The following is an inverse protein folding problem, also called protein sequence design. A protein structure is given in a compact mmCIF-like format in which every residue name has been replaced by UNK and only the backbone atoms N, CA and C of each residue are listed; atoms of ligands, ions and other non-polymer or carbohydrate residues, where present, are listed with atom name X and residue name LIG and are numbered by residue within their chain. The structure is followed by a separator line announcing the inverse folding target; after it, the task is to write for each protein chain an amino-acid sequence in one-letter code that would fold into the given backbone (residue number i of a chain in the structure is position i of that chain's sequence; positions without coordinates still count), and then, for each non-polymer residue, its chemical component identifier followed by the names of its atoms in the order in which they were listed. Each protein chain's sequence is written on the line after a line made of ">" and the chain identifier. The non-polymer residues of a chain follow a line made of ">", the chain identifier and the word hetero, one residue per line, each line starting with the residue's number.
data_IF_908964896895
#
_entry.id   IF_908964896895
#
_cell.length_a   1.000
_cell.length_b   1.000
_cell.length_c   1.000
_cell.angle_alpha   90.00
_cell.angle_beta   90.00
_cell.angle_gamma   90.00
#
_symmetry.space_group_name_H-M   'P 1'
#
loop_
_entity.id
_entity.type
_entity.pdbx_description
1 polymer ?
#
# COMPACT_ATOMS: atom_id res chain seq x y z
N UNK A 1 -27.81 6.13 -34.21
CA UNK A 1 -27.10 5.05 -33.69
C UNK A 1 -27.47 5.43 -31.87
N UNK A 2 -28.57 4.15 -31.46
CA UNK A 2 -28.81 4.66 -30.06
C UNK A 2 -27.70 4.64 -29.05
N UNK A 3 -27.53 5.34 -28.71
CA UNK A 3 -26.90 5.77 -27.28
C UNK A 3 -27.55 4.95 -26.12
N UNK A 4 -26.52 3.95 -25.84
CA UNK A 4 -27.02 3.36 -24.17
C UNK A 4 -26.58 4.03 -23.53
N UNK A 5 -27.14 4.98 -23.06
CA UNK A 5 -27.09 6.01 -21.89
C UNK A 5 -27.35 5.75 -20.50
N UNK A 6 -27.48 3.95 -20.47
CA UNK A 6 -27.83 4.07 -19.16
C UNK A 6 -27.18 4.21 -18.56
N UNK A 7 -27.42 5.14 -17.15
CA UNK A 7 -26.65 5.24 -15.87
C UNK A 7 -25.88 3.96 -15.58
N UNK A 8 -24.73 4.41 -14.77
CA UNK A 8 -23.89 3.18 -14.48
C UNK A 8 -25.07 2.65 -13.25
N UNK A 9 -25.02 1.41 -12.54
CA UNK A 9 -25.67 0.59 -11.27
C UNK A 9 -25.18 1.60 -10.29
N UNK A 10 -26.56 2.61 -9.68
CA UNK A 10 -26.32 3.02 -8.77
C UNK A 10 -25.62 2.24 -7.67
N UNK A 11 -24.56 3.20 -6.90
CA UNK A 11 -23.81 3.18 -5.62
C UNK A 11 -24.95 2.80 -4.29
N UNK A 12 -24.91 1.76 -4.07
CA UNK A 12 -25.57 1.33 -3.13
C UNK A 12 -24.71 1.47 -1.41
N UNK A 13 -23.75 0.97 -1.17
CA UNK A 13 -23.03 1.09 -0.12
C UNK A 13 -23.21 2.99 0.32
N UNK A 14 -23.87 2.59 1.81
CA UNK A 14 -23.77 4.03 2.58
C UNK A 14 -22.60 4.07 3.32
N UNK A 15 -22.55 5.30 4.00
CA UNK A 15 -21.84 6.14 4.13
C UNK A 15 -21.87 6.29 5.35
N UNK A 16 -20.64 5.40 6.02
CA UNK A 16 -20.68 5.03 7.43
C UNK A 16 -19.83 5.18 8.14
N UNK A 17 -18.51 5.66 7.33
CA UNK A 17 -17.40 5.94 8.22
C UNK A 17 -16.62 7.63 8.31
N UNK A 18 -16.52 7.68 9.07
CA UNK A 18 -16.04 9.47 9.50
C UNK A 18 -14.70 9.32 9.41
N UNK A 19 -13.77 10.42 9.29
CA UNK A 19 -12.50 10.72 8.92
C UNK A 19 -11.60 10.08 9.80
N UNK A 20 -11.55 9.61 10.97
CA UNK A 20 -10.68 8.53 12.36
C UNK A 20 -10.96 7.26 11.60
N UNK A 21 -12.12 6.79 11.13
CA UNK A 21 -12.34 5.31 10.78
C UNK A 21 -11.05 5.09 9.55
N UNK A 22 -11.53 6.47 8.65
CA UNK A 22 -10.69 5.92 7.32
C UNK A 22 -9.03 6.09 7.71
N UNK A 23 -8.69 7.61 8.36
CA UNK A 23 -7.03 7.63 8.84
C UNK A 23 -6.40 6.40 9.49
N UNK A 24 -6.98 5.62 10.49
CA UNK A 24 -6.46 4.88 10.81
C UNK A 24 -6.69 3.88 10.08
N UNK A 25 -7.92 3.08 9.34
CA UNK A 25 -7.55 2.02 8.37
C UNK A 25 -6.31 2.36 7.09
N UNK A 26 -6.15 3.58 6.63
CA UNK A 26 -5.12 4.07 5.77
C UNK A 26 -4.03 4.19 6.30
N UNK A 27 -3.93 4.02 7.71
CA UNK A 27 -2.49 3.85 8.44
C UNK A 27 -2.16 2.64 8.74
N UNK A 28 -3.32 1.76 8.43
CA UNK A 28 -2.57 0.19 8.62
C UNK A 28 -2.49 -0.25 6.91
N UNK A 29 -3.14 0.34 6.60
CA UNK A 29 -2.68 0.04 4.85
C UNK A 29 -1.42 0.45 4.64
N UNK A 30 -0.52 1.06 5.55
CA UNK A 30 0.78 1.48 5.32
C UNK A 30 1.34 0.29 6.21
N UNK A 31 0.99 -0.83 7.21
CA UNK A 31 1.79 -1.61 8.18
C UNK A 31 2.66 -0.64 8.48
N UNK A 32 2.72 0.18 9.39
CA UNK A 32 4.01 0.80 9.87
C UNK A 32 4.94 -0.05 10.20
N UNK A 33 4.46 -1.24 11.57
CA UNK A 33 5.35 -1.74 12.36
C UNK A 33 6.51 -2.95 11.28
N UNK A 34 5.31 -3.08 10.57
CA UNK A 34 5.97 -4.51 9.33
C UNK A 34 6.74 -3.68 8.41
N UNK A 35 6.86 -2.72 7.89
CA UNK A 35 7.29 -1.32 7.00
C UNK A 35 8.78 -1.15 8.11
N UNK A 36 8.71 -1.13 8.96
CA UNK A 36 9.62 -1.22 10.25
C UNK A 36 10.79 -2.13 10.05
N UNK A 37 10.49 -2.96 10.13
CA UNK A 37 11.05 -4.70 10.52
C UNK A 37 11.68 -5.09 8.65
N UNK A 38 11.44 -4.46 7.78
CA UNK A 38 11.07 -4.85 6.22
C UNK A 38 12.28 -4.11 5.46
N UNK A 39 11.33 -2.74 5.23
CA UNK A 39 11.37 -1.69 4.06
C UNK A 39 12.20 -1.26 4.73
N UNK A 40 12.27 -0.62 6.32
CA UNK A 40 13.62 0.01 6.34
C UNK A 40 15.15 -0.72 6.71
N UNK A 41 14.61 -2.13 6.99
CA UNK A 41 16.05 -3.02 6.93
C UNK A 41 17.02 -2.83 5.59
N UNK A 42 15.89 -2.49 4.31
CA UNK A 42 16.60 -2.82 2.97
C UNK A 42 17.45 -1.19 3.44
N UNK A 43 16.73 0.13 3.46
CA UNK A 43 17.27 1.08 3.51
C UNK A 43 18.42 1.12 4.02
N UNK A 44 18.39 0.57 5.58
CA UNK A 44 19.70 0.57 6.35
C UNK A 44 20.87 0.19 5.89
N UNK A 45 20.26 -1.19 5.08
CA UNK A 45 21.70 -2.24 4.47
C UNK A 45 21.96 -1.21 3.26
N UNK A 46 21.63 -0.77 2.63
CA UNK A 46 21.37 0.35 1.20
C UNK A 46 22.58 1.27 1.69
N UNK A 47 22.06 2.35 2.66
CA UNK A 47 22.36 3.97 3.04
C UNK A 47 22.88 3.75 4.22
N UNK A 48 23.39 3.20 5.12
CA UNK A 48 23.43 3.07 6.55
C UNK A 48 23.16 4.11 7.47
N UNK A 49 23.93 5.08 7.71
CA UNK A 49 23.77 6.37 8.59
C UNK A 49 22.59 7.34 7.68
N UNK A 50 22.77 7.24 6.67
CA UNK A 50 22.09 8.19 5.76
C UNK A 50 20.47 7.86 5.52
N UNK A 51 20.37 6.32 5.76
CA UNK A 51 18.69 5.88 5.94
C UNK A 51 17.57 6.59 6.38
N UNK A 52 17.67 7.45 7.41
CA UNK A 52 16.82 8.21 7.77
C UNK A 52 16.13 9.49 6.92
N UNK A 53 17.60 9.96 6.42
CA UNK A 53 17.32 11.16 5.52
C UNK A 53 16.52 10.44 3.76
N UNK A 54 16.55 8.98 3.63
CA UNK A 54 16.19 8.38 2.68
C UNK A 54 14.81 8.05 2.41
N UNK A 55 14.83 7.63 4.13
CA UNK A 55 12.70 8.02 4.37
C UNK A 55 12.19 8.91 4.32
N UNK A 56 12.85 10.28 4.39
CA UNK A 56 12.27 11.36 4.47
C UNK A 56 12.07 12.03 2.57
N UNK A 57 13.30 11.21 1.75
CA UNK A 57 12.94 11.61 0.20
C UNK A 57 12.09 10.64 -0.42
N UNK A 58 11.81 9.64 0.48
CA UNK A 58 10.75 8.38 -0.15
C UNK A 58 9.40 9.37 -0.03
N UNK A 59 9.22 9.69 1.42
CA UNK A 59 7.74 10.51 2.23
C UNK A 59 7.85 11.56 1.41
N UNK A 60 8.74 12.29 0.43
CA UNK A 60 8.20 13.50 -0.07
C UNK A 60 7.82 13.18 -1.67
N UNK A 61 8.57 11.85 -1.97
CA UNK A 61 7.76 11.41 -3.94
C UNK A 61 6.65 10.91 -3.80
N UNK A 62 5.92 10.04 -1.99
CA UNK A 62 5.21 9.57 -1.87
C UNK A 62 3.97 10.46 -2.07
N UNK A 63 4.34 11.64 -1.07
CA UNK A 63 3.32 13.07 -0.63
C UNK A 63 2.93 13.80 -2.11
N UNK A 64 3.92 13.46 -3.43
CA UNK A 64 3.59 14.45 -4.57
C UNK A 64 1.92 13.14 -5.28
N UNK A 65 2.28 11.94 -5.21
CA UNK A 65 1.02 11.40 -5.40
C UNK A 65 -0.17 10.96 -4.44
N UNK A 66 0.00 11.46 -2.83
CA UNK A 66 -0.90 11.68 -2.13
C UNK A 66 -1.64 13.09 -2.36
N UNK A 67 -1.38 14.47 -3.01
CA UNK A 67 -1.60 15.23 -3.45
C UNK A 67 -2.62 15.35 -4.59
N UNK A 68 -1.89 14.55 -5.85
CA UNK A 68 -3.01 13.85 -7.08
C UNK A 68 -4.32 13.46 -6.20
N UNK A 69 -4.05 12.61 -5.24
CA UNK A 69 -5.28 11.66 -4.51
C UNK A 69 -5.83 13.03 -3.95
N UNK A 70 -5.75 13.68 -3.15
CA UNK A 70 -6.25 14.92 -2.56
C UNK A 70 -7.12 15.37 -3.48
N UNK A 71 -6.75 15.77 -4.69
CA UNK A 71 -7.33 16.78 -5.75
C UNK A 71 -8.22 16.03 -5.99
N UNK A 72 -7.98 14.75 -7.18
CA UNK A 72 -9.16 13.17 -7.95
C UNK A 72 -9.95 13.21 -6.51
N UNK A 73 -10.00 12.81 -5.25
CA UNK A 73 -10.94 12.63 -4.38
C UNK A 73 -12.19 13.70 -4.27
N UNK A 74 -11.81 14.95 -4.41
CA UNK A 74 -12.46 16.03 -4.30
C UNK A 74 -13.43 16.10 -5.05
N UNK A 75 -13.16 14.88 -6.31
CA UNK A 75 -14.14 14.89 -8.00
C UNK A 75 -15.02 14.48 -8.23
N UNK A 76 -14.04 13.04 -7.05
CA UNK A 76 -14.64 11.44 -7.38
C UNK A 76 -15.31 10.77 -6.32
N UNK A 77 -16.25 10.65 -5.48
CA UNK A 77 -16.29 10.11 -4.29
C UNK A 77 -17.02 8.82 -4.36
N UNK A 78 -17.23 8.41 -5.08
CA UNK A 78 -18.03 7.21 -5.76
C UNK A 78 -17.12 6.11 -5.48
N UNK A 79 -17.46 4.43 -4.95
CA UNK A 79 -16.55 3.46 -4.60
C UNK A 79 -15.48 2.98 -5.96
N UNK A 80 -14.64 3.12 -5.70
CA UNK A 80 -13.69 2.36 -6.89
C UNK A 80 -12.14 3.25 -7.39
N UNK A 81 -12.01 3.76 -6.73
CA UNK A 81 -11.11 5.43 -6.26
C UNK A 81 -10.19 5.30 -7.76
N UNK A 82 -8.99 4.65 -7.56
CA UNK A 82 -8.34 4.68 -8.94
C UNK A 82 -9.14 4.14 -10.33
N UNK A 83 -9.43 3.57 -9.97
CA UNK A 83 -10.22 2.77 -11.17
C UNK A 83 -11.67 3.90 -12.00
N UNK A 84 -12.14 4.55 -10.71
CA UNK A 84 -12.68 6.16 -11.17
C UNK A 84 -12.40 6.88 -11.58
N UNK A 85 -11.03 7.27 -11.14
CA UNK A 85 -9.96 8.39 -11.58
C UNK A 85 -9.75 8.19 -13.21
N UNK A 86 -9.12 7.10 -13.24
CA UNK A 86 -8.96 6.61 -15.21
C UNK A 86 -10.42 6.31 -16.08
N UNK A 87 -11.47 5.88 -15.39
CA UNK A 87 -12.69 5.36 -15.82
C UNK A 87 -12.94 6.83 -16.47
N UNK A 88 -13.66 8.21 -15.17
CA UNK A 88 -13.73 8.75 -16.17
C UNK A 88 -12.92 10.10 -16.11
N UNK A 89 -11.99 9.90 -15.85
CA UNK A 89 -10.93 11.22 -16.17
C UNK A 89 -10.34 10.80 -17.41
N UNK A 90 -9.84 9.70 -17.64
CA UNK A 90 -9.03 9.19 -19.09
C UNK A 90 -9.69 8.64 -20.07
N UNK A 91 -9.94 7.48 -19.82
CA UNK A 91 -11.21 6.61 -21.01
C UNK A 91 -11.71 5.50 -20.28
N UNK A 92 -12.55 4.97 -20.53
CA UNK A 92 -13.17 3.75 -20.00
C UNK A 92 -12.38 2.13 -20.06
N UNK A 93 -11.50 2.50 -20.78
CA UNK A 93 -10.63 1.22 -21.28
C UNK A 93 -9.51 1.89 -20.44
N UNK A 94 -8.98 2.56 -20.41
CA UNK A 94 -8.07 2.63 -19.18
C UNK A 94 -8.24 3.13 -17.52
N UNK A 95 -9.67 2.67 -17.96
CA UNK A 95 -10.01 3.02 -16.23
C UNK A 95 -10.59 1.10 -15.77
N UNK A 96 -10.97 0.16 -17.01
CA UNK A 96 -10.89 -1.32 -16.75
C UNK A 96 -9.48 -1.07 -16.60
N UNK A 97 -8.49 -0.93 -17.37
CA UNK A 97 -7.02 -1.77 -17.21
C UNK A 97 -6.54 -1.22 -16.20
N UNK A 98 -6.88 0.25 -15.11
CA UNK A 98 -6.14 0.50 -14.01
C UNK A 98 -6.60 -0.44 -13.11
N UNK A 99 -7.99 -0.65 -13.16
CA UNK A 99 -8.78 -1.24 -12.16
C UNK A 99 -8.45 -2.90 -12.51
N UNK A 100 -8.18 -3.38 -13.11
CA UNK A 100 -7.09 -5.05 -13.08
C UNK A 100 -6.08 -5.04 -12.29
N UNK A 101 -5.28 -3.71 -12.68
CA UNK A 101 -3.73 -3.45 -12.27
C UNK A 101 -4.01 -3.13 -10.65
N UNK A 102 -4.87 -2.23 -10.43
CA UNK A 102 -5.50 -2.06 -8.75
C UNK A 102 -5.85 -3.18 -7.95
N UNK A 103 -6.04 -4.36 -9.17
CA UNK A 103 -6.48 -5.50 -7.75
C UNK A 103 -5.34 -6.52 -7.95
N UNK A 104 -4.69 -6.33 -8.96
CA UNK A 104 -3.33 -7.06 -8.67
C UNK A 104 -2.63 -6.49 -7.57
N UNK A 105 -2.18 -5.07 -7.46
CA UNK A 105 -1.24 -4.30 -6.69
C UNK A 105 -1.73 -4.56 -5.33
N UNK A 106 -3.13 -4.39 -5.00
CA UNK A 106 -4.11 -4.71 -3.55
C UNK A 106 -3.68 -6.12 -3.39
N UNK A 107 -3.85 -6.92 -3.71
CA UNK A 107 -3.83 -8.69 -3.20
C UNK A 107 -2.50 -8.84 -3.04
N UNK A 108 -1.29 -8.83 -4.14
CA UNK A 108 0.27 -8.56 -4.00
C UNK A 108 0.77 -7.68 -2.56
N UNK A 109 0.16 -6.53 -2.70
CA UNK A 109 0.44 -5.74 -1.33
C UNK A 109 0.39 -6.09 -0.23
N UNK A 110 -1.04 -6.89 -0.22
CA UNK A 110 -1.72 -7.28 1.32
C UNK A 110 -1.51 -9.30 1.28
N UNK A 111 -0.43 -9.40 0.34
CA UNK A 111 -0.11 -10.93 0.28
C UNK A 111 1.31 -10.59 0.83
N UNK A 112 1.74 -9.49 0.74
CA UNK A 112 3.52 -9.24 1.11
C UNK A 112 3.13 -9.31 2.74
N UNK A 113 2.45 -8.60 2.70
CA UNK A 113 2.31 -8.52 4.56
C UNK A 113 1.93 -9.64 5.02
N UNK A 114 1.02 -10.37 4.86
CA UNK A 114 0.70 -11.87 5.54
C UNK A 114 2.29 -12.71 5.06
N UNK A 115 3.17 -12.52 3.79
CA UNK A 115 4.60 -13.44 4.08
C UNK A 115 5.45 -12.62 5.02
N UNK A 116 5.12 -11.41 4.96
CA UNK A 116 6.45 -10.78 6.21
C UNK A 116 5.67 -11.08 7.92
N UNK A 117 4.43 -11.03 8.22
CA UNK A 117 3.81 -11.37 9.19
C UNK A 117 4.46 -13.08 9.68
N UNK A 118 3.88 -13.90 8.81
CA UNK A 118 4.36 -15.25 8.72
C UNK A 118 5.70 -15.52 9.14
N UNK A 119 6.82 -14.83 8.28
CA UNK A 119 7.90 -15.14 8.58
C UNK A 119 8.17 -14.57 10.05
N UNK A 120 8.00 -13.43 10.36
CA UNK A 120 8.47 -13.21 12.07
C UNK A 120 7.65 -13.85 12.76
N UNK A 121 6.66 -14.81 12.57
CA UNK A 121 5.78 -15.61 13.54
C UNK A 121 6.80 -16.90 13.62
N UNK A 122 7.08 -17.05 12.14
CA UNK A 122 7.72 -18.61 12.28
C UNK A 122 9.49 -18.46 12.61
N UNK A 123 9.73 -17.82 12.57
CA UNK A 123 11.21 -17.01 13.11
C UNK A 123 10.96 -16.61 14.64
N UNK A 124 10.43 -16.22 15.08
CA UNK A 124 10.27 -15.76 16.30
C UNK A 124 9.54 -16.78 17.63
N UNK A 125 8.63 -17.27 17.38
CA UNK A 125 7.72 -18.43 17.92
C UNK A 125 8.45 -19.83 17.61
N UNK A 126 9.09 -20.34 16.44
CA UNK A 126 9.35 -21.28 15.41
C UNK A 126 7.58 -22.04 14.80
N UNK A 127 6.37 -21.67 15.31
CA UNK A 127 5.26 -21.95 14.40
C UNK A 127 5.83 -22.11 13.17
N UNK A 128 4.97 -23.85 12.72
CA UNK A 128 4.36 -24.27 11.59
C UNK A 128 4.40 -22.87 10.54
N UNK A 129 4.90 -22.62 9.30
CA UNK A 129 4.51 -21.66 8.32
C UNK A 129 2.68 -21.63 8.01
N UNK A 130 2.57 -23.01 8.02
CA UNK A 130 1.25 -22.67 7.84
C UNK A 130 -0.16 -22.35 8.96
N UNK A 131 0.41 -22.74 10.28
CA UNK A 131 0.15 -21.36 11.38
C UNK A 131 -0.06 -20.30 10.96
N UNK A 132 1.20 -20.12 11.30
CA UNK A 132 1.36 -18.45 11.16
C UNK A 132 0.63 -17.85 10.02
N UNK A 133 0.74 -18.41 8.76
CA UNK A 133 -0.25 -17.66 7.88
C UNK A 133 -1.44 -17.79 7.84
N UNK A 134 -2.10 -18.62 9.03
CA UNK A 134 -3.66 -18.53 8.99
C UNK A 134 -3.52 -17.67 10.35
N UNK A 135 -2.87 -17.36 11.15
CA UNK A 135 -3.45 -15.75 12.35
C UNK A 135 -3.18 -14.88 11.48
N UNK A 136 -2.43 -14.62 10.38
CA UNK A 136 -3.06 -12.93 9.68
C UNK A 136 -4.29 -13.02 8.94
N UNK A 137 -4.33 -14.11 7.81
CA UNK A 137 -5.41 -14.24 7.14
C UNK A 137 -6.96 -15.06 7.87
N UNK A 138 -6.78 -15.29 8.87
CA UNK A 138 -7.74 -15.74 9.11
C UNK A 138 -8.61 -14.31 9.79
N UNK A 139 -8.53 -13.88 10.83
CA UNK A 139 -8.61 -12.65 10.97
C UNK A 139 -9.18 -11.54 10.00
N UNK A 140 -8.37 -11.13 9.15
CA UNK A 140 -8.47 -10.55 8.52
C UNK A 140 -9.55 -10.72 7.54
N UNK A 141 -9.63 -12.14 7.05
CA UNK A 141 -10.82 -12.87 6.65
C UNK A 141 -12.14 -12.18 7.32
N UNK A 142 -12.49 -12.73 8.24
CA UNK A 142 -13.57 -12.68 9.12
C UNK A 142 -14.22 -10.88 9.09
N UNK A 143 -13.13 -10.13 9.84
CA UNK A 143 -13.37 -8.78 9.60
C UNK A 143 -13.76 -8.32 8.24
N UNK A 144 -13.67 -8.91 6.95
CA UNK A 144 -13.95 -8.67 5.44
C UNK A 144 -14.96 -8.77 5.65
N UNK A 145 -15.44 -9.96 5.56
CA UNK A 145 -17.09 -10.38 6.01
C UNK A 145 -17.96 -9.94 6.84
N UNK A 146 -17.83 -9.92 7.90
CA UNK A 146 -18.22 -8.61 9.06
C UNK A 146 -18.52 -6.95 8.56
N UNK A 147 -17.58 -6.39 7.63
CA UNK A 147 -17.88 -5.52 6.96
C UNK A 147 -17.25 -4.37 7.08
N UNK A 148 -17.56 -3.11 7.05
CA UNK A 148 -16.67 -2.03 7.25
C UNK A 148 -16.84 -1.40 8.73
N UNK A 149 -17.37 -1.23 9.47
CA UNK A 149 -17.73 -1.07 10.76
C UNK A 149 -17.12 -1.70 11.18
N UNK A 150 -16.50 -2.89 11.88
CA UNK A 150 -16.04 -4.15 12.33
C UNK A 150 -14.58 -3.77 12.28
N UNK A 151 -14.80 -3.67 10.69
CA UNK A 151 -13.01 -3.35 10.15
C UNK A 151 -12.72 -1.86 10.81
N UNK A 152 -13.29 -0.95 10.28
CA UNK A 152 -12.71 0.43 11.14
C UNK A 152 -12.55 0.35 12.56
N UNK A 153 -13.24 -0.27 13.78
CA UNK A 153 -13.07 -0.69 15.04
C UNK A 153 -11.83 -1.21 15.17
N UNK A 154 -11.31 -2.56 14.98
CA UNK A 154 -9.89 -2.87 14.67
C UNK A 154 -9.15 -1.74 14.28
N UNK A 155 -9.13 -1.40 12.94
CA UNK A 155 -8.23 -0.69 12.20
C UNK A 155 -7.71 0.50 13.33
N UNK A 156 -8.37 1.19 14.16
CA UNK A 156 -8.24 2.10 15.24
C UNK A 156 -7.41 1.69 16.30
N UNK A 157 -7.76 0.72 16.60
CA UNK A 157 -7.23 -0.35 17.81
C UNK A 157 -5.87 -0.78 17.62
N UNK A 158 -5.93 -1.33 16.51
CA UNK A 158 -4.68 -2.11 15.94
C UNK A 158 -3.60 -0.86 15.72
N UNK A 159 -4.28 0.34 15.01
CA UNK A 159 -2.89 1.08 14.41
C UNK A 159 -2.79 2.59 15.41
N UNK A 160 -3.65 2.14 16.45
CA UNK A 160 -2.88 3.57 17.88
C UNK A 160 -1.77 2.02 18.74
N UNK A 161 -2.32 0.92 18.33
CA UNK A 161 -1.44 0.10 19.46
C UNK A 161 0.75 0.76 18.88
N UNK A 162 0.00 0.45 17.38
CA UNK A 162 1.24 0.46 16.37
C UNK A 162 1.92 1.41 16.43
N UNK A 163 1.30 2.96 16.67
CA UNK A 163 1.72 4.04 16.42
C UNK A 163 2.21 4.27 18.03
N UNK A 164 1.93 3.88 19.03
CA UNK A 164 2.55 3.69 20.49
C UNK A 164 3.72 2.91 20.81
N UNK A 165 3.80 1.42 19.75
CA UNK A 165 4.81 0.82 19.84
C UNK A 165 5.92 1.59 19.16
N UNK A 166 5.55 1.96 17.88
CA UNK A 166 6.81 2.94 17.31
C UNK A 166 7.62 4.06 17.83
N UNK A 167 6.64 4.81 18.73
CA UNK A 167 7.30 5.36 19.80
C UNK A 167 7.85 5.61 20.47
N UNK A 168 7.76 4.40 21.25
CA UNK A 168 8.23 3.47 22.17
C UNK A 168 9.45 3.44 21.64
N UNK A 169 9.63 2.69 20.66
CA UNK A 169 10.75 1.99 19.83
C UNK A 169 11.78 3.23 19.96
N UNK A 170 11.37 4.01 19.59
CA UNK A 170 11.90 5.63 19.25
C UNK A 170 12.53 6.37 20.80
N UNK A 171 11.88 6.45 21.41
CA UNK A 171 12.36 6.68 22.85
C UNK A 171 13.49 5.70 23.27
N UNK A 172 13.31 4.67 23.75
CA UNK A 172 14.05 3.45 24.14
C UNK A 172 15.25 4.27 23.30
N UNK A 173 15.42 3.90 21.97
CA UNK A 173 16.77 4.00 21.54
C UNK A 173 17.14 5.23 21.39
N UNK A 174 17.40 6.04 21.69
CA UNK A 174 17.38 7.67 22.19
C UNK A 174 18.44 7.37 23.58
N UNK A 175 17.08 6.72 24.36
CA UNK A 175 17.49 7.03 25.90
C UNK A 175 18.97 5.52 26.08
N UNK A 176 19.09 4.59 25.08
CA UNK A 176 19.75 3.53 25.23
C UNK A 176 21.50 4.20 24.85
N UNK A 177 21.16 5.18 23.72
CA UNK A 177 22.14 5.90 22.81
C UNK A 177 22.84 7.01 23.75
N UNK A 178 22.16 7.10 25.60
CA UNK A 178 22.93 8.36 26.20
C UNK A 178 22.23 9.40 25.78
N UNK A 179 21.12 10.01 24.71
CA UNK A 179 21.06 11.33 24.27
C UNK A 179 22.24 11.68 23.48
N UNK A 180 23.20 10.85 23.26
CA UNK A 180 24.25 11.39 21.61
C UNK A 180 23.36 11.30 20.28
N UNK A 181 23.68 12.39 19.69
CA UNK A 181 23.18 12.63 18.14
C UNK A 181 24.20 12.45 17.18
N UNK A 182 23.70 11.64 16.29
CA UNK A 182 24.96 11.53 15.04
C UNK A 182 24.45 12.92 14.32
N UNK A 183 24.95 13.13 13.08
CA UNK A 183 24.98 14.30 11.88
C UNK A 183 24.53 12.61 10.70
N UNK A 184 23.20 12.55 10.32
CA UNK A 184 22.84 11.64 9.06
C UNK A 184 23.28 11.79 7.76
N UNK A 185 24.18 13.13 7.48
CA UNK A 185 24.37 13.52 6.88
C UNK A 185 26.14 13.70 7.07
N UNK A 186 26.72 12.93 7.55
CA UNK A 186 28.16 12.97 7.61
C UNK A 186 28.93 12.06 6.38
N UNK A 187 27.85 10.73 6.40
CA UNK A 187 28.65 10.00 5.23
C UNK A 187 27.79 9.92 4.02
N UNK A 188 27.95 10.25 2.82
CA UNK A 188 27.07 10.12 1.92
C UNK A 188 27.26 8.65 1.03
N UNK A 189 26.28 7.72 1.08
CA UNK A 189 26.03 6.82 -0.09
C UNK A 189 25.97 6.92 -1.74
N UNK A 190 26.89 6.22 -2.40
CA UNK A 190 26.75 6.35 -3.81
C UNK A 190 25.43 6.80 -4.41
N UNK A 191 25.41 7.70 -5.51
CA UNK A 191 23.95 8.42 -5.82
C UNK A 191 23.17 6.69 -6.44
N UNK A 192 23.70 5.22 -6.58
CA UNK A 192 23.06 4.10 -7.03
C UNK A 192 22.45 3.52 -5.62
N UNK A 193 23.06 3.66 -4.58
CA UNK A 193 22.96 3.32 -3.70
C UNK A 193 21.40 3.97 -2.69
N UNK A 194 21.68 5.38 -3.27
CA UNK A 194 20.49 6.13 -2.65
C UNK A 194 19.33 6.33 -3.89
N UNK A 195 19.47 5.70 -4.83
CA UNK A 195 18.40 5.90 -5.87
C UNK A 195 17.72 4.36 -5.82
N UNK A 196 18.24 3.07 -4.63
CA UNK A 196 17.72 1.90 -4.81
C UNK A 196 17.30 2.11 -3.55
N UNK A 197 17.57 2.88 -2.26
CA UNK A 197 17.50 3.50 -1.14
C UNK A 197 15.83 3.98 -1.33
N UNK A 198 15.56 4.95 -1.78
CA UNK A 198 14.40 6.06 -2.30
C UNK A 198 13.83 4.60 -2.59
N UNK A 199 13.68 3.68 -3.77
CA UNK A 199 12.59 2.62 -4.04
C UNK A 199 12.35 2.24 -3.26
N UNK A 200 12.90 1.26 -1.91
CA UNK A 200 12.49 0.39 -0.86
C UNK A 200 11.78 1.91 -0.03
N UNK A 201 11.81 2.91 0.19
CA UNK A 201 11.46 4.07 0.92
C UNK A 201 10.61 4.45 0.67
N UNK A 202 9.79 4.54 -0.68
CA UNK A 202 9.03 4.82 -1.24
C UNK A 202 7.93 3.38 -0.40
N UNK A 203 8.08 2.51 -0.23
CA UNK A 203 7.02 1.41 0.08
C UNK A 203 6.57 1.33 1.39
N UNK A 204 7.38 1.98 2.52
CA UNK A 204 7.46 2.55 3.92
C UNK A 204 5.75 3.45 3.99
N UNK A 205 5.90 4.87 3.28
CA UNK A 205 4.58 5.66 3.47
C UNK A 205 3.34 4.77 2.35
N UNK A 206 3.36 3.82 1.45
CA UNK A 206 2.46 3.43 0.76
C UNK A 206 1.77 2.65 1.35
N UNK A 207 0.31 2.61 0.71
CA UNK A 207 -0.66 1.91 1.26
C UNK A 207 -1.74 2.79 1.71
N UNK A 208 -1.94 4.18 1.75
CA UNK A 208 -2.81 5.16 1.71
C UNK A 208 -3.77 5.52 0.94
N UNK A 209 -3.37 4.82 -0.31
CA UNK A 209 -4.34 4.82 -1.02
C UNK A 209 -5.37 3.43 -1.23
N UNK A 210 -4.88 2.80 0.11
CA UNK A 210 -6.22 1.24 0.17
C UNK A 210 -7.55 2.33 0.78
N UNK A 211 -7.96 3.28 0.90
CA UNK A 211 -9.08 4.27 1.25
C UNK A 211 -9.58 4.65 0.10
N UNK A 212 -8.72 4.83 -1.07
CA UNK A 212 -9.54 5.44 -1.76
C UNK A 212 -10.75 4.50 -3.10
N UNK A 213 -10.72 3.14 -2.80
CA UNK A 213 -12.03 2.39 -3.53
C UNK A 213 -12.92 2.77 -2.53
N UNK A 214 -13.02 2.91 -1.26
CA UNK A 214 -14.31 3.13 0.30
C UNK A 214 -14.62 4.37 -0.10
N UNK A 215 -14.52 5.44 -0.96
CA UNK A 215 -14.66 6.59 -0.94
C UNK A 215 -16.55 7.08 -0.74
N UNK A 216 -17.28 5.75 -1.62
CA UNK A 216 -19.00 5.90 -1.48
C UNK A 216 -18.65 5.27 -0.24
N UNK A 217 -18.57 4.56 0.77
CA UNK A 217 -19.06 4.10 2.56
C UNK A 217 -18.35 5.96 2.99
N UNK A 218 -17.60 6.33 2.68
CA UNK A 218 -16.88 7.52 3.54
C UNK A 218 -18.07 8.89 3.34
N UNK A 219 -18.35 9.57 4.24
CA UNK A 219 -19.21 10.85 4.78
C UNK A 219 -18.19 11.80 4.52
N UNK A 220 -18.84 12.78 4.04
CA UNK A 220 -17.91 14.10 3.41
C UNK A 220 -16.84 13.50 2.93
N UNK A 221 -16.57 12.39 2.11
CA UNK A 221 -15.68 12.13 0.83
C UNK A 221 -14.64 13.21 0.11
N UNK A 222 -15.08 13.90 -0.46
CA UNK A 222 -14.47 14.79 -0.91
C UNK A 222 -13.41 15.60 -0.76
N UNK A 223 -13.60 15.50 0.86
CA UNK A 223 -12.54 16.08 1.82
C UNK A 223 -11.94 15.30 3.14
N UNK A 224 -12.76 14.46 3.24
CA UNK A 224 -11.73 13.34 4.37
C UNK A 224 -10.87 12.46 3.71
N UNK A 225 -11.22 12.02 2.26
CA UNK A 225 -10.22 11.16 2.06
C UNK A 225 -9.26 11.43 1.80
N UNK A 226 -9.13 12.26 0.49
CA UNK A 226 -8.21 13.20 0.22
C UNK A 226 -6.75 13.96 1.66
N UNK A 227 -7.43 14.56 2.38
CA UNK A 227 -6.77 14.85 3.76
C UNK A 227 -6.30 13.72 4.79
N UNK A 228 -7.21 12.65 4.87
CA UNK A 228 -6.75 11.36 5.02
C UNK A 228 -5.42 10.87 5.00
N UNK A 229 -5.67 10.66 3.85
CA UNK A 229 -4.02 10.20 2.69
C UNK A 229 -3.09 10.55 2.85
N UNK A 230 -3.29 12.38 2.94
CA UNK A 230 -2.36 13.24 3.21
C UNK A 230 -1.55 13.42 4.78
N UNK A 231 -2.15 13.37 5.32
CA UNK A 231 -2.02 12.91 6.49
C UNK A 231 -1.14 11.57 7.20
N UNK A 232 -1.77 10.48 6.50
CA UNK A 232 -1.20 9.23 6.83
C UNK A 232 0.09 9.20 6.20
N UNK A 233 0.53 9.44 4.91
CA UNK A 233 1.67 9.90 4.47
C UNK A 233 2.89 10.70 5.38
N UNK A 234 2.36 11.61 5.88
CA UNK A 234 3.00 12.45 6.92
C UNK A 234 3.59 12.10 8.29
N UNK A 235 2.26 11.38 9.04
CA UNK A 235 2.68 10.31 9.56
C UNK A 235 3.04 9.39 9.83
N UNK A 236 3.17 8.52 8.93
CA UNK A 236 3.68 6.98 8.82
C UNK A 236 5.55 7.22 8.27
N UNK A 237 5.32 8.36 7.36
CA UNK A 237 6.53 8.28 6.80
C UNK A 237 7.43 9.50 7.77
N UNK A 238 6.85 10.23 8.05
CA UNK A 238 7.43 10.92 9.20
C UNK A 238 8.16 10.27 10.50
N UNK A 239 6.82 9.87 11.12
CA UNK A 239 7.27 8.96 12.15
C UNK A 239 8.54 8.00 12.10
N UNK A 240 7.99 6.97 10.71
CA UNK A 240 9.37 6.11 10.57
C UNK A 240 10.75 6.72 10.13
N UNK A 241 10.93 8.20 9.62
CA UNK A 241 12.25 8.69 9.45
C UNK A 241 12.94 8.80 11.27
N UNK A 242 11.80 9.40 12.28
CA UNK A 242 12.34 9.37 13.28
C UNK A 242 12.65 8.18 14.20
N UNK A 243 11.68 7.33 14.36
CA UNK A 243 12.22 5.59 14.48
C UNK A 243 13.57 5.56 14.09
N UNK A 244 13.08 5.47 12.66
CA UNK A 244 14.93 5.01 11.92
C UNK A 244 15.63 5.90 12.54
N UNK A 245 16.05 7.06 12.69
CA UNK A 245 17.07 7.99 13.30
C UNK A 245 17.88 7.27 14.47
N UNK A 246 16.62 6.95 15.66
CA UNK A 246 16.69 6.55 16.69
C UNK A 246 17.75 5.34 16.76
N UNK A 247 16.65 4.19 15.91
CA UNK A 247 17.31 2.80 15.86
C UNK A 247 18.77 3.35 15.13
N UNK A 248 18.97 4.02 14.01
CA UNK A 248 20.51 4.03 13.71
C UNK A 248 21.01 4.70 14.38
N UNK A 249 20.90 5.86 15.30
CA UNK A 249 21.34 6.20 16.43
C UNK A 249 22.08 5.00 17.38
N UNK A 250 21.11 4.53 17.75
CA UNK A 250 21.79 3.40 18.65
C UNK A 250 22.91 2.40 18.31
N UNK A 251 22.54 2.15 16.98
CA UNK A 251 23.67 1.48 16.17
C UNK A 251 24.76 1.97 16.07
N UNK A 252 25.07 3.11 16.09
CA UNK A 252 25.99 3.52 16.06
C UNK A 252 26.63 3.87 16.77
N UNK A 253 25.78 4.56 18.01
CA UNK A 253 26.56 4.62 19.43
C UNK A 253 27.00 3.13 20.16
N UNK A 254 26.34 1.84 19.64
CA UNK A 254 26.64 0.69 20.32
C UNK A 254 27.75 0.01 19.30
N UNK A 255 28.19 0.90 18.26
CA UNK A 255 29.44 0.21 17.42
C UNK A 255 29.01 -1.35 16.32
N UNK A 256 28.20 -1.26 16.66
CA UNK A 256 27.25 -2.88 15.79
C UNK A 256 26.79 -2.27 14.47
N UNK A 257 26.75 -0.96 13.62
CA UNK A 257 25.81 -0.61 12.76
C UNK A 257 26.45 -1.55 11.65
N UNK A 258 28.09 -1.60 11.44
CA UNK A 258 28.69 -2.45 10.31
C UNK A 258 28.04 -4.03 10.55
N UNK A 259 27.91 -4.37 11.76
CA UNK A 259 27.02 -5.96 11.91
C UNK A 259 25.85 -5.72 11.45
N UNK A 260 24.79 -4.67 11.95
CA UNK A 260 23.57 -4.60 11.16
C UNK A 260 23.51 -4.59 9.85
N UNK A 261 24.37 -3.75 9.09
CA UNK A 261 24.53 -3.65 7.87
C UNK A 261 24.09 -5.13 7.08
N UNK A 262 25.11 -5.78 7.68
CA UNK A 262 25.76 -7.18 7.30
C UNK A 262 24.66 -8.44 7.56
N UNK A 263 24.13 -7.95 8.38
CA UNK A 263 23.04 -9.09 8.21
C UNK A 263 21.40 -9.11 8.08
N UNK A 264 20.95 -10.47 8.10
CA UNK A 264 19.52 -10.61 6.60
C UNK A 264 18.63 -9.61 7.78
N UNK A 265 18.27 -9.66 8.93
CA UNK A 265 17.35 -9.15 9.48
C UNK A 265 17.88 -7.96 11.09
N UNK A 266 18.90 -6.96 10.52
CA UNK A 266 19.49 -6.54 11.51
C UNK A 266 18.68 -5.49 12.84
N UNK A 267 17.25 -4.85 12.22
CA UNK A 267 16.55 -4.40 13.26
C UNK A 267 15.39 -5.38 14.14
N UNK A 268 14.85 -6.18 13.38
CA UNK A 268 14.55 -7.09 14.27
C UNK A 268 15.10 -7.86 15.77
N UNK A 269 16.49 -8.26 15.53
CA UNK A 269 17.47 -8.93 16.37
C UNK A 269 17.77 -7.46 17.32
N UNK A 270 17.89 -6.45 16.94
CA UNK A 270 18.62 -5.27 17.54
C UNK A 270 17.30 -4.80 18.99
N UNK A 271 15.87 -4.71 17.94
CA UNK A 271 14.47 -4.37 18.63
C UNK A 271 14.64 -5.37 19.85
N UNK A 272 14.72 -7.15 19.46
CA UNK A 272 14.64 -8.02 20.47
C UNK A 272 15.30 -7.85 21.67
N UNK A 273 16.83 -7.48 21.34
CA UNK A 273 17.75 -7.32 22.23
C UNK A 273 17.68 -6.17 23.73
N UNK A 274 17.19 -4.67 22.80
CA UNK A 274 16.84 -3.51 23.30
C UNK A 274 15.71 -3.18 24.30
N UNK A 275 14.58 -4.22 23.91
CA UNK A 275 13.49 -4.11 24.77
C UNK A 275 13.43 -4.92 25.89
N UNK A 276 14.58 -6.33 25.86
CA UNK A 276 14.91 -6.80 26.46
C UNK A 276 13.65 -8.24 27.29
N UNK A 277 13.02 -8.82 28.16
CA UNK A 277 12.34 -9.82 28.48
C UNK A 277 10.68 -9.53 27.55
N UNK A 278 10.03 -7.56 27.48
CA UNK A 278 9.34 -7.36 26.72
C UNK A 278 9.81 -7.36 25.17
N UNK A 279 10.63 -7.51 24.95
CA UNK A 279 11.14 -7.50 23.24
C UNK A 279 10.59 -8.69 22.36
N UNK A 280 10.01 -9.88 22.92
CA UNK A 280 9.59 -11.03 22.16
C UNK A 280 7.76 -10.81 21.82
N UNK A 281 7.37 -10.56 23.15
CA UNK A 281 5.95 -10.27 23.36
C UNK A 281 5.67 -9.05 21.96
N UNK A 282 6.42 -7.78 22.23
CA UNK A 282 6.10 -6.93 21.59
C UNK A 282 5.92 -6.90 20.28
N UNK A 283 7.22 -7.30 20.12
CA UNK A 283 7.37 -7.67 18.33
C UNK A 283 6.20 -8.50 17.73
N UNK A 284 5.77 -9.67 18.51
CA UNK A 284 4.98 -10.91 17.94
C UNK A 284 3.79 -10.38 18.06
N UNK A 285 3.32 -9.35 18.72
CA UNK A 285 1.99 -8.92 18.70
C UNK A 285 1.77 -7.89 17.74
N UNK A 286 2.60 -7.10 17.72
CA UNK A 286 3.16 -5.91 16.68
C UNK A 286 2.83 -6.71 15.46
N UNK A 287 3.59 -7.54 15.21
CA UNK A 287 3.62 -8.18 13.82
C UNK A 287 2.01 -8.82 13.42
N UNK A 288 1.64 -9.49 14.66
CA UNK A 288 0.68 -9.73 14.49
C UNK A 288 -0.72 -9.59 13.59
N UNK A 289 -0.81 -7.83 14.77
CA UNK A 289 -1.72 -7.05 14.71
C UNK A 289 -1.75 -6.22 13.28
N UNK A 290 -0.27 -5.43 12.75
CA UNK A 290 0.02 -5.05 11.64
C UNK A 290 -0.35 -5.97 10.49
N UNK A 291 0.56 -7.15 10.48
CA UNK A 291 -0.26 -8.21 9.18
C UNK A 291 -1.93 -8.44 9.44
N UNK A 292 -2.32 -8.43 10.05
CA UNK A 292 -4.13 -8.50 9.78
C UNK A 292 -4.59 -7.16 9.37
N UNK A 293 -4.01 -6.26 10.16
CA UNK A 293 -4.79 -5.08 9.68
C UNK A 293 -4.13 -4.51 8.25
N UNK A 294 -2.99 -4.82 7.76
CA UNK A 294 -2.48 -4.34 6.60
C UNK A 294 -3.39 -5.18 5.36
N UNK A 295 -3.32 -6.55 5.54
CA UNK A 295 -3.97 -7.48 4.68
C UNK A 295 -5.73 -7.07 4.48
N UNK A 296 -6.08 -6.85 6.00
CA UNK A 296 -7.63 -6.12 5.51
C UNK A 296 -7.71 -4.99 4.91
N UNK A 297 -7.06 -3.88 5.29
CA UNK A 297 -7.07 -2.70 4.62
C UNK A 297 -7.35 -3.16 3.06
N UNK A 298 -6.09 -3.88 2.47
CA UNK A 298 -5.86 -4.23 1.26
C UNK A 298 -7.15 -5.38 -0.05
N UNK A 299 -7.26 -6.14 1.15
CA UNK A 299 -8.94 -7.11 0.96
C UNK A 299 -9.95 -6.30 0.72
N UNK A 300 -10.40 -5.05 1.72
CA UNK A 300 -11.45 -4.33 1.86
C UNK A 300 -11.34 -3.43 0.22
N UNK A 301 -10.41 -2.74 0.29
CA UNK A 301 -9.88 -1.98 -1.00
C UNK A 301 -9.94 -2.93 -2.56
N UNK A 302 -9.81 -4.34 -2.14
CA UNK A 302 -9.73 -4.86 -3.45
C UNK A 302 -11.24 -5.33 -3.72
N UNK A 303 -12.34 -5.39 -2.87
CA UNK A 303 -13.25 -6.05 -2.91
C UNK A 303 -14.21 -4.94 -3.50
N UNK A 304 -14.04 -3.84 -2.71
CA UNK A 304 -14.79 -2.31 -3.15
C UNK A 304 -14.55 -2.14 -5.18
N UNK A 305 -12.74 -2.41 -5.22
CA UNK A 305 -12.77 -2.04 -6.69
C UNK A 305 -13.51 -3.11 -7.52
N UNK A 306 -13.17 -4.35 -7.06
CA UNK A 306 -13.96 -5.24 -7.96
C UNK A 306 -15.42 -4.97 -8.04
N UNK A 307 -16.18 -4.44 -6.56
CA UNK A 307 -17.57 -4.23 -6.88
C UNK A 307 -17.69 -2.98 -7.80
N UNK A 308 -16.99 -1.73 -8.02
CA UNK A 308 -17.12 -0.75 -8.70
C UNK A 308 -17.34 -1.24 -9.99
N UNK A 309 -16.50 -1.63 -10.22
CA UNK A 309 -16.09 -2.75 -11.88
C UNK A 309 -17.35 -3.38 -11.87
N UNK A 310 -18.01 -4.27 -11.43
CA UNK A 310 -19.34 -4.62 -11.76
C UNK A 310 -20.29 -3.87 -12.12
N UNK A 311 -20.14 -2.60 -11.40
CA UNK A 311 -21.04 -1.71 -10.75
C UNK A 311 -21.65 -1.20 -12.41
N UNK A 312 -20.31 -1.04 -12.66
CA UNK A 312 -19.88 -0.76 -14.57
C UNK A 312 -20.07 -1.40 -15.81
N UNK A 313 -20.22 -2.85 -15.20
CA UNK A 313 -20.77 -3.94 -16.17
C UNK A 313 -19.64 -4.10 -16.83
N UNK A 314 -18.26 -4.04 -16.02
CA UNK A 314 -16.85 -4.09 -16.72
C UNK A 314 -16.44 -5.74 -15.96
N UNK A 315 -17.80 -6.41 -14.92
CA UNK A 315 -17.29 -8.15 -14.58
C UNK A 315 -18.79 -8.32 -14.28
N UNK A 316 -18.49 -9.69 -13.82
CA UNK A 316 -19.91 -10.58 -13.95
C UNK A 316 -20.82 -9.60 -12.79
N UNK A 317 -21.92 -9.55 -12.92
CA UNK A 317 -23.25 -8.83 -12.05
C UNK A 317 -22.72 -9.40 -10.59
N UNK A 318 -22.79 -10.71 -10.30
CA UNK A 318 -22.70 -11.09 -8.72
C UNK A 318 -21.68 -10.69 -8.21
N UNK A 319 -20.77 -9.86 -8.24
CA UNK A 319 -19.88 -9.12 -7.37
C UNK A 319 -20.80 -7.62 -6.97
N UNK A 320 -22.06 -7.18 -7.13
CA UNK A 320 -22.42 -6.33 -6.71
C UNK A 320 -23.80 -6.70 -5.67
N UNK A 321 -23.34 -7.94 -5.31
CA UNK A 321 -24.37 -8.18 -4.31
C UNK A 321 -24.11 -8.51 -3.04
N UNK A 322 -24.83 -7.96 -2.11
CA UNK A 322 -24.54 -7.02 -0.73
C UNK A 322 -25.43 -7.59 -0.07
N UNK A 323 -24.62 -7.93 1.05
CA UNK A 323 -25.29 -8.53 2.32
C UNK A 323 -24.90 -7.55 3.94
N UNK A 324 -26.34 -6.89 4.03
CA UNK A 324 -25.63 -5.89 5.41
C UNK A 324 -24.66 -4.77 4.72
N UNK A 325 -25.20 -4.26 3.71
CA UNK A 325 -24.16 -3.55 3.17
C UNK A 325 -23.34 -3.53 2.54
N UNK A 326 -22.50 -5.18 2.60
CA UNK A 326 -21.19 -5.58 2.35
C UNK A 326 -20.80 -5.89 0.96
N UNK A 327 -20.02 -5.97 0.24
CA UNK A 327 -20.05 -6.56 -1.31
C UNK A 327 -19.67 -7.90 -1.01
N UNK A 328 -20.43 -8.59 -0.53
CA UNK A 328 -20.03 -10.40 -0.08
C UNK A 328 -19.26 -11.52 -1.18
N UNK A 329 -19.79 -11.25 -2.33
CA UNK A 329 -19.13 -11.64 -3.28
C UNK A 329 -17.77 -11.56 -3.84
N UNK A 330 -17.74 -10.13 -4.00
CA UNK A 330 -16.38 -9.17 -4.22
C UNK A 330 -15.17 -9.96 -2.80
N UNK A 331 -15.60 -9.87 -1.56
CA UNK A 331 -15.17 -10.22 -0.41
C UNK A 331 -14.47 -11.96 -0.50
N UNK A 332 -15.60 -12.80 -0.82
CA UNK A 332 -14.83 -14.02 -1.08
C UNK A 332 -14.19 -14.23 -2.62
N UNK A 333 -14.03 -13.48 -3.27
CA UNK A 333 -13.65 -13.75 -4.43
C UNK A 333 -12.03 -12.83 -3.98
N UNK A 334 -12.38 -11.87 -3.39
CA UNK A 334 -10.85 -11.50 -3.02
C UNK A 334 -9.89 -12.09 -2.22
N UNK A 335 -10.92 -12.86 -0.97
CA UNK A 335 -10.15 -14.01 -0.31
C UNK A 335 -9.55 -15.58 -1.10
N UNK A 336 -10.34 -15.36 -2.03
CA UNK A 336 -9.92 -16.84 -2.81
C UNK A 336 -8.75 -16.09 -4.01
N UNK A 337 -8.42 -15.10 -4.55
CA UNK A 337 -6.59 -14.37 -4.65
C UNK A 337 -5.73 -14.12 -3.98
N UNK A 338 -5.85 -13.87 -2.77
CA UNK A 338 -4.85 -14.41 -1.92
C UNK A 338 -4.59 -15.23 -1.59
N UNK A 339 -5.72 -16.08 -1.45
CA UNK A 339 -5.13 -17.75 -0.91
C UNK A 339 -4.75 -17.99 -2.25
N UNK A 340 -5.08 -18.35 -3.60
CA UNK A 340 -4.27 -18.64 -4.57
C UNK A 340 -3.07 -18.29 -4.83
N UNK A 341 -2.67 -16.19 -4.39
CA UNK A 341 -1.50 -15.99 -4.61
C UNK A 341 -0.42 -16.17 -3.85
N UNK A 342 -0.83 -16.50 -2.34
CA UNK A 342 0.34 -16.25 -1.13
C UNK A 342 0.52 -17.99 -1.07
N UNK A 343 -0.42 -19.08 -0.91
CA UNK A 343 -0.11 -20.39 -0.67
C UNK A 343 1.13 -21.10 -1.28
N UNK A 344 1.17 -20.72 -2.38
CA UNK A 344 2.52 -21.46 -3.62
C UNK A 344 3.19 -20.90 -3.40
N UNK A 345 3.62 -19.43 -2.92
CA UNK A 345 4.22 -19.15 -2.79
C UNK A 345 5.19 -18.80 -1.75
N UNK A 346 4.42 -18.87 -0.29
CA UNK A 346 5.11 -19.41 0.86
C UNK A 346 5.98 -20.85 0.87
N UNK A 347 5.29 -21.66 0.16
CA UNK A 347 5.57 -23.23 -0.15
C UNK A 347 7.16 -23.08 -0.32
N UNK A 348 6.99 -22.17 -2.15
CA UNK A 348 8.44 -22.33 -3.00
C UNK A 348 9.09 -21.47 -2.65
N UNK A 349 8.89 -20.57 -2.36
CA UNK A 349 10.30 -19.20 -1.74
C UNK A 349 10.60 -19.03 -0.62
N UNK A 350 9.63 -19.51 0.29
CA UNK A 350 9.27 -19.17 2.11
C UNK A 350 8.88 -18.01 2.38
N UNK A 351 8.58 -17.57 3.76
CA UNK A 351 8.06 -16.39 4.09
C UNK A 351 8.61 -15.29 3.78
N UNK A 352 10.03 -15.39 3.79
CA UNK A 352 10.80 -13.66 3.25
C UNK A 352 11.09 -13.43 2.58
N UNK A 353 11.56 -14.27 1.53
CA UNK A 353 11.40 -14.20 0.21
C UNK A 353 10.25 -14.04 -0.91
N UNK A 354 8.79 -14.58 -0.37
CA UNK A 354 7.36 -14.20 -0.56
C UNK A 354 7.48 -12.64 -0.36
N UNK A 355 7.56 -12.36 0.63
CA UNK A 355 7.41 -11.17 0.97
C UNK A 355 8.33 -10.11 0.20
N UNK A 356 9.56 -10.37 -0.39
CA UNK A 356 10.39 -9.78 -1.53
C UNK A 356 9.78 -9.51 -2.67
N UNK A 357 9.54 -10.74 -3.17
CA UNK A 357 8.64 -10.75 -4.28
C UNK A 357 7.68 -10.08 -4.46
N UNK A 358 6.61 -10.21 -3.65
CA UNK A 358 5.26 -9.65 -3.70
C UNK A 358 5.51 -8.49 -3.82
N UNK A 359 5.95 -7.82 -2.46
CA UNK A 359 6.30 -6.49 -2.37
C UNK A 359 6.84 -5.85 -3.40
N UNK A 360 8.17 -6.41 -4.37
CA UNK A 360 8.56 -5.47 -5.47
C UNK A 360 7.34 -5.44 -6.44
N UNK A 361 6.22 -6.55 -6.64
CA UNK A 361 5.43 -6.55 -7.99
C UNK A 361 4.32 -5.73 -7.46
N UNK A 362 3.84 -5.43 -6.22
CA UNK A 362 2.97 -4.77 -5.76
C UNK A 362 3.45 -3.09 -5.98
N UNK A 363 4.56 -3.06 -5.76
CA UNK A 363 5.73 -1.66 -5.26
C UNK A 363 5.27 -0.96 -6.89
N UNK A 364 5.64 -1.68 -8.06
CA UNK A 364 5.61 -1.68 -9.30
C UNK A 364 4.39 -1.91 -10.13
N UNK A 365 3.10 -2.33 -9.38
CA UNK A 365 1.80 -2.26 -9.78
C UNK A 365 1.23 -0.86 -9.38
N UNK A 366 1.64 -0.36 -8.28
CA UNK A 366 1.21 1.15 -7.49
C UNK A 366 2.21 2.14 -8.24
N UNK A 367 2.69 2.33 -8.87
CA UNK A 367 3.50 2.95 -9.52
C UNK A 367 2.64 3.16 -10.79
N UNK A 368 2.19 2.19 -11.48
CA UNK A 368 1.41 2.58 -12.49
C UNK A 368 0.38 2.41 -12.47
N UNK A 369 -0.74 2.51 -11.32
CA UNK A 369 -1.62 3.10 -10.69
C UNK A 369 -1.53 4.85 -10.65
N UNK A 370 -0.80 5.21 -9.89
CA UNK A 370 -0.15 6.88 -9.80
C UNK A 370 0.09 7.36 -11.17
N UNK A 371 0.64 6.63 -11.84
CA UNK A 371 0.61 6.98 -13.30
C UNK A 371 -0.91 7.76 -14.12
N UNK A 372 -1.78 6.16 -13.78
CA UNK A 372 -2.59 6.67 -14.49
C UNK A 372 -3.70 7.62 -14.00
N UNK A 373 -3.64 7.86 -12.67
CA UNK A 373 -3.95 9.22 -11.40
C UNK A 373 -3.65 10.14 -11.80
N UNK A 374 -2.56 10.42 -11.92
CA UNK A 374 -1.48 11.62 -12.37
C UNK A 374 -2.02 12.33 -13.59
N UNK A 375 -2.24 11.40 -14.75
CA UNK A 375 -2.78 11.95 -16.21
C UNK A 375 -3.92 11.86 -15.86
N UNK A 376 -5.04 11.14 -14.99
CA UNK A 376 -6.39 11.77 -14.91
C UNK A 376 -6.11 12.87 -14.59
N UNK A 377 -5.55 13.40 -13.23
CA UNK A 377 -5.69 14.62 -12.73
C UNK A 377 -4.83 15.78 -13.48
N UNK A 378 -4.52 15.79 -14.39
CA UNK A 378 -3.86 16.52 -15.57
C UNK A 378 -4.80 16.90 -16.92
N UNK A 379 -5.36 15.68 -17.71
CA UNK A 379 -5.96 15.79 -18.54
C UNK A 379 -7.52 16.19 -18.20
N UNK A 380 -8.22 15.97 -16.76
CA UNK A 380 -9.74 17.14 -16.61
C UNK A 380 -9.57 18.40 -15.82
N UNK A 381 -7.99 18.97 -15.82
CA UNK A 381 -7.71 20.00 -15.49
C UNK A 381 -7.01 21.02 -17.19
N UNK A 382 -6.93 20.30 -17.72
CA UNK A 382 -6.31 21.39 -19.20
C UNK A 382 -7.32 22.49 -19.11
N UNK A 383 -8.43 22.13 -19.60
CA UNK A 383 -9.76 23.32 -21.09
C UNK A 383 -9.42 24.50 -19.42
N UNK A 384 -8.74 24.04 -17.93
CA UNK A 384 -8.75 25.32 -17.17
C UNK A 384 -7.76 25.79 -16.95
N UNK A 385 -6.70 25.19 -17.44
CA UNK A 385 -5.11 25.34 -17.15
C UNK A 385 -4.72 26.91 -16.29
N UNK A 386 -5.08 27.67 -17.04
CA UNK A 386 -5.03 29.06 -16.24
C UNK A 386 -5.51 29.26 -14.85
N UNK A 387 -6.72 28.74 -14.81
CA UNK A 387 -7.54 28.93 -13.17
C UNK A 387 -6.51 27.23 -12.38
N UNK A 388 -6.63 26.43 -13.13
CA UNK A 388 -5.61 24.94 -12.31
C UNK A 388 -4.09 24.77 -12.50
N UNK A 389 -3.34 25.73 -12.88
CA UNK A 389 -2.05 25.27 -13.01
C UNK A 389 -1.34 24.76 -12.21
N UNK A 390 -1.84 24.91 -10.51
CA UNK A 390 -1.40 24.01 -9.69
C UNK A 390 -1.54 22.38 -9.83
N UNK A 391 -2.88 22.28 -10.07
CA UNK A 391 -2.75 20.69 -10.20
C UNK A 391 -2.27 19.88 -11.40
N UNK A 392 -2.30 20.86 -12.13
CA UNK A 392 -1.69 19.97 -13.37
C UNK A 392 0.16 19.90 -13.18
N UNK A 393 1.12 20.96 -12.55
CA UNK A 393 1.65 20.91 -11.84
C UNK A 393 2.26 20.24 -10.92
N UNK A 394 1.37 19.53 -10.08
CA UNK A 394 1.04 18.45 -8.99
C UNK A 394 1.28 17.46 -9.91
N UNK A 395 0.11 17.03 -10.93
CA UNK A 395 -0.21 15.76 -11.98
C UNK A 395 1.34 15.61 -12.52
N UNK A 396 1.99 16.61 -13.21
CA UNK A 396 3.46 16.66 -14.32
C UNK A 396 4.37 16.54 -13.60
N UNK A 397 4.77 17.03 -12.04
CA UNK A 397 5.49 16.20 -11.14
C UNK A 397 5.81 14.79 -10.66
N UNK A 398 4.41 14.63 -10.26
CA UNK A 398 4.18 13.24 -9.80
C UNK A 398 4.50 11.89 -11.01
N UNK A 399 3.77 12.80 -11.93
CA UNK A 399 4.16 11.70 -13.42
C UNK A 399 5.41 11.21 -13.78
N UNK A 400 6.49 12.31 -13.65
CA UNK A 400 7.95 12.27 -13.78
C UNK A 400 8.47 11.33 -13.18
N UNK A 401 8.14 11.50 -11.58
CA UNK A 401 8.54 10.72 -10.28
C UNK A 401 8.07 9.34 -10.82
N UNK A 402 6.94 9.31 -10.68
CA UNK A 402 6.44 7.98 -10.88
C UNK A 402 6.51 6.68 -12.09
N UNK A 403 6.98 7.42 -13.39
CA UNK A 403 7.17 7.40 -14.18
C UNK A 403 9.17 6.53 -14.38
N UNK A 404 9.71 7.79 -13.97
CA UNK A 404 11.10 7.41 -13.81
C UNK A 404 11.91 6.17 -12.66
N UNK A 405 10.70 6.53 -11.47
CA UNK A 405 10.86 5.13 -10.55
C UNK A 405 10.31 3.39 -11.07
N UNK A 406 9.51 3.68 -11.44
CA UNK A 406 8.45 2.35 -12.33
C UNK A 406 9.94 1.63 -13.44
N UNK A 407 10.55 2.73 -13.92
CA UNK A 407 11.38 2.62 -15.12
C UNK A 407 12.48 1.91 -14.63
N UNK A 408 12.95 2.65 -13.45
CA UNK A 408 14.20 1.98 -13.01
C UNK A 408 13.98 0.84 -11.95
N UNK A 409 12.86 0.50 -11.34
CA UNK A 409 12.36 -0.44 -10.42
C UNK A 409 12.43 -1.89 -11.52
N UNK A 410 11.99 -1.60 -12.41
CA UNK A 410 11.81 -2.88 -13.81
C UNK A 410 13.19 -3.26 -14.28
N UNK A 411 14.50 -1.88 -14.07
CA UNK A 411 15.70 -2.56 -14.67
C UNK A 411 16.18 -2.85 -13.61
N UNK A 412 16.26 -2.66 -12.45
CA UNK A 412 17.05 -3.59 -11.22
C UNK A 412 16.63 -4.29 -10.34
N UNK A 413 14.92 -4.20 -10.88
CA UNK A 413 15.01 -5.95 -10.18
C UNK A 413 15.40 -7.24 -10.55
N UNK A 414 15.02 -8.10 -10.20
CA UNK A 414 15.14 -9.64 -10.59
C UNK A 414 14.12 -9.64 -12.13
N UNK A 415 15.33 -10.22 -13.05
CA UNK A 415 14.40 -10.01 -14.14
C UNK A 415 13.16 -10.93 -13.83
N UNK A 416 13.00 -11.90 -13.43
CA UNK A 416 12.16 -12.78 -13.13
C UNK A 416 10.66 -12.13 -12.72
N UNK A 417 10.82 -11.23 -11.77
CA UNK A 417 9.99 -10.21 -11.16
C UNK A 417 9.67 -9.74 -11.95
N UNK A 418 10.16 -8.82 -13.08
CA UNK A 418 9.96 -7.84 -13.91
C UNK A 418 9.24 -8.43 -14.63
N UNK A 419 9.59 -9.24 -15.55
CA UNK A 419 8.87 -10.31 -16.70
C UNK A 419 7.35 -10.26 -16.41
N UNK A 420 7.51 -11.19 -14.93
CA UNK A 420 6.09 -11.11 -14.13
C UNK A 420 4.93 -9.87 -14.36
N UNK A 421 5.71 -8.86 -14.22
CA UNK A 421 4.95 -7.60 -14.18
C UNK A 421 4.74 -7.50 -15.56
N UNK A 422 5.62 -7.34 -16.48
CA UNK A 422 5.44 -6.73 -17.32
C UNK A 422 4.74 -7.39 -18.46
N UNK A 423 4.61 -9.12 -18.53
CA UNK A 423 3.55 -10.20 -18.64
C UNK A 423 1.69 -9.65 -17.87
N UNK A 424 1.34 -9.33 -16.62
CA UNK A 424 0.44 -9.16 -16.31
C UNK A 424 -0.14 -7.78 -16.77
N UNK A 425 1.09 -6.74 -17.56
CA UNK A 425 0.62 -5.32 -17.90
C UNK A 425 -0.02 -5.73 -19.21
N UNK A 426 0.86 -6.51 -20.50
CA UNK A 426 0.30 -6.96 -21.19
C UNK A 426 -1.13 -7.74 -21.15
N UNK A 427 -1.07 -8.88 -20.22
CA UNK A 427 -2.44 -9.66 -20.31
C UNK A 427 -3.67 -9.03 -19.70
N UNK A 428 -3.37 -7.60 -18.72
CA UNK A 428 -4.19 -6.49 -18.93
C UNK A 428 -4.64 -6.14 -19.87
N UNK A 429 -4.18 -5.02 -20.70
CA UNK A 429 -4.37 -4.55 -22.27
C UNK A 429 -5.00 -5.79 -22.91
N UNK A 430 -4.57 -6.81 -22.98
CA UNK A 430 -4.91 -7.54 -23.98
C UNK A 430 -6.45 -8.00 -23.45
N UNK A 431 -6.78 -8.20 -22.61
CA UNK A 431 -7.76 -8.58 -21.76
C UNK A 431 -9.14 -7.86 -22.40
N UNK A 432 -8.55 -6.48 -22.27
CA UNK A 432 -9.47 -4.77 -22.13
C UNK A 432 -9.69 -4.68 -23.50
N UNK A 433 -8.76 -4.48 -24.69
CA UNK A 433 -9.05 -4.73 -26.11
C UNK A 433 -9.63 -6.29 -26.30
N UNK A 434 -9.73 -7.45 -26.26
CA UNK A 434 -10.85 -8.49 -26.24
C UNK A 434 -11.99 -8.43 -26.02
N UNK A 435 -11.92 -7.66 -24.75
CA UNK A 435 -13.46 -7.47 -24.24
C UNK A 435 -14.22 -6.19 -24.86
N UNK A 436 -13.42 -5.22 -25.50
CA UNK A 436 -13.91 -4.11 -26.26
C UNK A 436 -14.37 -4.78 -27.48
N UNK A 437 -13.74 -6.17 -28.27
CA UNK A 437 -14.07 -6.67 -29.06
C UNK A 437 -15.47 -7.44 -29.07
N UNK A 438 -15.99 -7.94 -27.89
CA UNK A 438 -17.22 -8.55 -27.66
C UNK A 438 -18.69 -7.51 -27.81
N UNK A 439 -20.03 -7.65 -28.15
CA UNK A 439 -20.83 -6.83 -28.17
C UNK A 439 -20.88 -6.36 -26.75
N UNK A 440 -20.34 -7.12 -25.76
CA UNK A 440 -20.80 -6.28 -24.77
C UNK A 440 -19.97 -5.52 -24.27
N UNK A 441 -18.89 -5.83 -24.82
CA UNK A 441 -17.65 -4.57 -24.85
C UNK A 441 -18.13 -3.29 -25.29
N UNK A 442 -18.65 -3.36 -26.74
CA UNK A 442 -19.05 -2.92 -27.42
C UNK A 442 -20.05 -1.71 -27.04
N UNK A 443 -21.05 -2.08 -26.70
CA UNK A 443 -21.80 -1.01 -25.76
C UNK A 443 -21.07 -0.16 -24.52
N UNK A 444 -20.25 -0.97 -24.03
CA UNK A 444 -19.87 -0.31 -23.03
C UNK A 444 -18.97 0.43 -22.76
N UNK A 445 -17.99 0.52 -24.05
CA UNK A 445 -16.67 1.39 -24.25
C UNK A 445 -17.17 2.32 -25.65
N UNK A 446 -17.77 2.23 -26.52
CA UNK A 446 -18.58 3.02 -27.60
C UNK A 446 -19.17 3.92 -26.44
#
# INVERSE_FOLDING_TARGET
>A
MANDSRPPMKDELKRKMDFKDIFFLSLGGQAPFLSMLTYTTAVVILTGSFSPIIVLIGTLVVLLNGLVIFFLSNKFTSTGGYFNYAFYGLSKRLGLETGIIYTYYSVLYGAAYIAGSTFIINYLLHFPIFIAFLVSIGPASIFLIMGIKPSAHYAIFASSLELAALVLVFVISIFYAHLHFYNPVAVKPTLPLIVLGILYAIGIPTGYGSITPVSGEVKKAEVNVGRAAILVILVGGGLMALVLYGLVNYFIYAGELNSAILGKTPLLFILKDMLGPFGLPVLVIAAISDGILATLAFMIATSRNLYAMSLNRLLPKNLTFLRYDNPLVAGIVTITLYLLIIMPLLKIEGPFNSFLTLGALAGMGNLFIHISANFSLIKINLDAMIRRGREIMVGGLAQILSFSVLIYSILVTKPSVAYVFLGFIILAFLYTEVLGMTKSGRSIFG
#
